data_IF_756141085267
#
_entry.id   IF_756141085267
#
_cell.length_a   1.000
_cell.length_b   1.000
_cell.length_c   1.000
_cell.angle_alpha   90.00
_cell.angle_beta   90.00
_cell.angle_gamma   90.00
#
_symmetry.space_group_name_H-M   'P 1'
#
loop_
_entity.id
_entity.type
_entity.pdbx_description
1 polymer ?
#
# COMPACT_ATOMS: atom_id res chain seq x y z
N UNK A 1 -29.66 20.14 -7.64
CA UNK A 1 -29.33 18.93 -8.68
C UNK A 1 -28.96 17.92 -7.61
N UNK A 2 -29.66 16.84 -7.18
CA UNK A 2 -29.01 16.13 -6.60
C UNK A 2 -28.38 14.75 -7.76
N UNK A 3 -27.31 14.49 -7.92
CA UNK A 3 -26.74 13.53 -9.17
C UNK A 3 -26.37 12.16 -7.90
N UNK A 4 -27.73 11.48 -7.49
CA UNK A 4 -27.05 10.30 -7.10
C UNK A 4 -25.73 9.54 -8.16
N UNK A 5 -24.73 8.88 -7.92
CA UNK A 5 -24.00 8.26 -8.73
C UNK A 5 -24.79 7.46 -9.45
N UNK A 6 -24.39 7.10 -10.91
CA UNK A 6 -24.70 5.81 -11.14
C UNK A 6 -23.92 4.60 -11.01
N UNK A 7 -24.28 3.56 -11.28
CA UNK A 7 -23.97 2.36 -10.59
C UNK A 7 -22.60 2.16 -11.59
N UNK A 8 -22.46 2.85 -12.66
CA UNK A 8 -21.14 2.67 -13.57
C UNK A 8 -20.02 3.41 -12.79
N UNK A 9 -20.34 4.54 -12.24
CA UNK A 9 -19.10 5.81 -11.84
C UNK A 9 -18.73 5.20 -10.51
N UNK A 10 -19.66 4.09 -9.75
CA UNK A 10 -19.34 3.40 -8.08
C UNK A 10 -18.41 2.31 -8.60
N UNK A 11 -18.62 1.91 -9.77
CA UNK A 11 -17.78 0.63 -10.25
C UNK A 11 -16.85 1.14 -10.41
N UNK A 12 -16.24 2.13 -11.39
CA UNK A 12 -15.17 2.79 -11.71
C UNK A 12 -14.33 3.41 -10.69
N UNK A 13 -15.11 3.35 -9.97
CA UNK A 13 -14.88 4.05 -8.24
C UNK A 13 -13.52 3.13 -7.49
N UNK A 14 -14.72 2.20 -7.43
CA UNK A 14 -14.50 0.57 -6.94
C UNK A 14 -12.66 0.06 -7.13
N UNK A 15 -13.22 -0.12 -8.46
CA UNK A 15 -11.99 -0.42 -9.25
C UNK A 15 -10.63 0.50 -9.05
N UNK A 16 -10.62 2.14 -9.18
CA UNK A 16 -9.86 2.22 -8.71
C UNK A 16 -9.16 2.10 -7.40
N UNK A 17 -9.87 2.15 -6.81
CA UNK A 17 -9.98 1.87 -4.79
C UNK A 17 -9.25 0.30 -4.62
N UNK A 18 -9.47 -0.84 -6.01
CA UNK A 18 -8.83 -1.85 -5.70
C UNK A 18 -7.34 -1.74 -5.91
N UNK A 19 -7.50 -1.31 -7.26
CA UNK A 19 -6.10 -0.79 -7.62
C UNK A 19 -5.04 0.21 -6.81
N UNK A 20 -5.42 0.66 -6.20
CA UNK A 20 -4.39 1.85 -5.73
C UNK A 20 -4.70 1.21 -4.14
N UNK A 21 -5.59 0.12 -3.61
CA UNK A 21 -4.89 -0.56 -2.45
C UNK A 21 -4.10 -1.68 -2.89
N UNK A 22 -4.11 -2.29 -4.15
CA UNK A 22 -2.67 -3.35 -4.44
C UNK A 22 -1.47 -2.34 -4.22
N UNK A 23 -1.38 -1.02 -4.79
CA UNK A 23 0.00 -0.59 -5.03
C UNK A 23 0.45 0.06 -3.78
N UNK A 24 -0.29 0.18 -2.30
CA UNK A 24 0.11 0.03 -0.68
C UNK A 24 1.61 -0.89 -0.76
N UNK A 25 1.15 -1.92 -0.35
CA UNK A 25 2.43 -3.29 -0.55
C UNK A 25 3.43 -2.75 -1.18
N UNK A 26 3.22 -2.60 -2.01
CA UNK A 26 4.88 -2.16 -3.04
C UNK A 26 5.23 -1.10 -2.75
N UNK A 27 4.61 0.19 -2.53
CA UNK A 27 4.78 1.20 -2.24
C UNK A 27 6.00 1.47 -0.36
N UNK A 28 5.28 0.61 0.67
CA UNK A 28 5.59 0.19 1.68
C UNK A 28 6.56 -0.87 1.82
N UNK A 29 7.07 -1.57 0.66
CA UNK A 29 8.18 -2.46 0.99
C UNK A 29 9.13 -1.96 0.42
N UNK A 30 9.56 -0.83 -0.31
CA UNK A 30 10.02 0.08 -1.18
C UNK A 30 10.47 0.95 -0.08
N UNK A 31 10.00 1.60 0.27
CA UNK A 31 10.11 2.47 1.48
C UNK A 31 10.83 1.84 2.78
N UNK A 32 10.76 0.83 3.01
CA UNK A 32 11.17 -0.14 3.71
C UNK A 32 12.80 -0.53 3.56
N UNK A 33 12.79 -1.05 2.11
CA UNK A 33 14.41 -1.27 1.98
C UNK A 33 14.77 -0.34 2.04
N UNK A 34 14.28 1.32 1.30
CA UNK A 34 15.01 2.45 1.31
C UNK A 34 15.55 3.14 2.75
N UNK A 35 14.88 3.13 3.33
CA UNK A 35 15.20 3.01 4.93
C UNK A 35 16.14 2.22 5.39
N UNK A 36 16.13 0.95 5.61
CA UNK A 36 17.37 -0.14 5.75
C UNK A 36 18.63 -0.05 5.41
N UNK A 37 18.79 0.65 3.73
CA UNK A 37 19.60 1.27 2.68
C UNK A 37 20.25 2.38 3.73
N UNK A 38 20.00 3.28 3.99
CA UNK A 38 20.12 4.64 4.35
C UNK A 38 19.87 4.61 6.02
N UNK A 39 20.13 3.28 7.04
CA UNK A 39 20.65 3.27 8.47
C UNK A 39 19.67 4.36 9.16
N UNK A 40 18.11 4.56 8.61
CA UNK A 40 16.94 5.18 9.34
C UNK A 40 16.00 4.92 9.73
N UNK A 41 16.17 3.19 10.25
CA UNK A 41 15.14 2.54 9.94
C UNK A 41 14.10 2.56 10.59
N UNK A 42 14.49 3.21 12.24
CA UNK A 42 13.70 3.34 13.06
C UNK A 42 12.19 4.05 12.79
N UNK A 43 12.49 5.23 13.00
CA UNK A 43 11.13 6.01 12.24
C UNK A 43 10.50 5.79 11.40
N UNK A 44 11.09 5.17 9.95
CA UNK A 44 10.46 4.65 8.81
C UNK A 44 9.49 3.54 9.23
N UNK A 45 10.06 2.49 10.26
CA UNK A 45 9.40 1.19 10.13
C UNK A 45 7.95 1.48 11.11
N UNK A 46 8.19 2.75 11.84
CA UNK A 46 7.22 2.66 12.85
C UNK A 46 5.93 3.61 12.24
N UNK A 47 6.14 4.59 11.08
CA UNK A 47 5.32 4.88 10.08
C UNK A 47 4.74 3.55 9.06
N UNK A 48 5.55 2.97 8.83
CA UNK A 48 5.31 1.85 7.68
C UNK A 48 4.19 0.63 8.49
N UNK A 49 4.44 0.54 9.73
CA UNK A 49 3.32 -0.38 10.37
C UNK A 49 2.12 0.74 10.86
N UNK A 50 1.85 1.71 10.77
CA UNK A 50 0.79 2.69 11.40
C UNK A 50 -0.30 2.91 9.67
N UNK A 51 0.35 2.57 8.75
CA UNK A 51 -0.01 2.90 7.19
C UNK A 51 -0.46 1.24 7.04
N UNK A 52 0.26 0.47 6.89
CA UNK A 52 -0.40 -1.09 6.98
C UNK A 52 -1.25 -1.43 7.95
N UNK A 53 -1.56 -0.98 9.41
CA UNK A 53 -2.12 -1.24 10.21
C UNK A 53 -3.49 -0.71 9.67
N UNK A 54 -4.06 0.68 9.41
CA UNK A 54 -4.58 1.40 8.61
C UNK A 54 -5.25 1.18 7.30
N UNK A 55 -4.69 0.33 7.00
CA UNK A 55 -5.33 0.11 5.63
C UNK A 55 -5.77 -1.43 5.74
N UNK A 56 -5.48 -1.81 6.19
CA UNK A 56 -6.15 -3.40 6.50
C UNK A 56 -5.16 -4.51 5.60
N UNK A 57 -3.99 -4.25 5.18
CA UNK A 57 -3.06 -4.75 4.56
C UNK A 57 -2.69 -6.00 5.47
N UNK A 58 -2.24 -7.26 5.21
CA UNK A 58 -2.09 -8.55 5.75
C UNK A 58 -0.22 -8.13 5.45
N UNK A 59 0.10 -8.79 6.78
CA UNK A 59 1.41 -8.86 7.09
C UNK A 59 2.32 -9.68 5.84
N UNK A 60 1.71 -10.84 5.20
CA UNK A 60 1.63 -12.07 4.39
C UNK A 60 2.07 -10.91 2.82
N UNK A 61 1.14 -10.48 2.62
CA UNK A 61 1.05 -9.05 0.92
C UNK A 61 2.27 -8.26 0.99
N UNK A 62 2.74 -7.81 2.68
CA UNK A 62 3.80 -7.01 2.36
C UNK A 62 4.99 -7.99 2.66
N UNK A 63 5.24 -9.25 3.27
CA UNK A 63 6.61 -9.97 2.65
C UNK A 63 6.57 -10.39 1.82
N UNK A 64 5.36 -10.82 0.69
CA UNK A 64 5.66 -10.99 -0.22
C UNK A 64 6.16 -9.38 -1.45
N UNK A 65 5.75 -8.28 -1.24
CA UNK A 65 6.06 -7.50 -1.92
C UNK A 65 7.82 -6.75 -1.76
N UNK A 66 8.17 -7.00 -0.46
CA UNK A 66 9.51 -7.18 0.04
C UNK A 66 10.41 -7.96 -0.42
N UNK A 67 10.03 -9.66 -0.70
CA UNK A 67 10.55 -10.56 -1.45
C UNK A 67 10.95 -10.04 -3.11
N UNK A 68 10.04 -9.43 -3.59
CA UNK A 68 9.86 -9.22 -4.83
C UNK A 68 10.56 -7.93 -5.41
N UNK A 69 11.01 -7.31 -4.59
CA UNK A 69 11.55 -6.00 -4.44
C UNK A 69 13.07 -6.15 -3.89
N UNK A 70 13.84 -7.26 -3.69
CA UNK A 70 14.78 -8.11 -3.81
C UNK A 70 15.57 -8.63 -4.20
N UNK A 71 14.22 -9.14 -5.26
CA UNK A 71 14.96 -9.97 -6.64
C UNK A 71 14.62 -9.49 -7.71
N UNK A 72 14.18 -8.20 -8.24
CA UNK A 72 14.29 -7.12 -9.21
C UNK A 72 15.59 -6.43 -8.63
#
# INVERSE_FOLDING_TARGET
MNTKPNIEQLTEIVEVLQDTQKQIAPMAAKSLIDAIKNDNVENDLLQLTGILHGRGLKAEDLILAIQSELTN
#
